data_IF_218052708099
#
_entry.id   IF_218052708099
#
_cell.length_a   1.000
_cell.length_b   1.000
_cell.length_c   1.000
_cell.angle_alpha   90.00
_cell.angle_beta   90.00
_cell.angle_gamma   90.00
#
_symmetry.space_group_name_H-M   'P 1'
#
loop_
_entity.id
_entity.type
_entity.pdbx_description
1 polymer ?
#
# COMPACT_ATOMS: atom_id res chain seq x y z
N UNK A 1 -3.84 27.95 18.96
CA UNK A 1 -3.59 26.58 19.34
C UNK A 1 -2.64 27.06 17.81
N UNK A 2 -1.15 26.33 18.41
CA UNK A 2 -0.38 26.23 16.71
C UNK A 2 -0.48 25.12 16.17
N UNK A 3 -0.87 25.36 14.51
CA UNK A 3 -1.40 24.27 14.27
C UNK A 3 -0.20 23.43 13.08
N UNK A 4 0.65 23.52 13.39
CA UNK A 4 2.10 23.17 12.79
C UNK A 4 3.08 22.44 13.89
N UNK A 5 2.51 21.68 15.26
CA UNK A 5 3.40 20.90 15.48
C UNK A 5 3.62 19.40 14.95
N UNK A 6 3.93 19.41 13.74
CA UNK A 6 4.45 17.97 12.85
C UNK A 6 5.45 17.53 13.94
N UNK A 7 5.95 16.10 14.31
CA UNK A 7 6.47 15.00 15.27
C UNK A 7 7.00 14.16 14.39
N UNK A 8 7.81 13.90 13.95
CA UNK A 8 8.31 12.60 13.12
C UNK A 8 8.44 11.58 14.47
N UNK A 9 8.14 10.80 13.94
CA UNK A 9 8.10 9.36 14.36
C UNK A 9 9.38 8.18 14.62
N UNK A 10 9.92 8.06 15.07
CA UNK A 10 11.36 7.09 14.72
C UNK A 10 10.85 5.60 14.70
N UNK A 11 11.55 5.17 13.33
CA UNK A 11 11.07 4.16 12.38
C UNK A 11 12.40 3.02 12.65
N UNK A 12 12.35 2.18 13.18
CA UNK A 12 14.22 1.28 12.83
C UNK A 12 14.17 1.10 11.44
N UNK A 13 15.59 0.71 11.44
CA UNK A 13 15.51 0.59 9.24
C UNK A 13 15.34 -0.66 9.29
N UNK A 14 14.81 -1.36 8.08
CA UNK A 14 14.23 -2.68 7.70
C UNK A 14 12.99 -3.43 8.36
N UNK A 15 12.26 -2.10 9.14
CA UNK A 15 11.21 -2.47 10.02
C UNK A 15 9.52 -2.16 9.25
N UNK A 16 9.15 -2.78 8.16
CA UNK A 16 8.06 -2.56 7.15
C UNK A 16 6.92 -2.96 8.16
N UNK A 17 6.91 -4.21 8.96
CA UNK A 17 5.72 -4.37 9.75
C UNK A 17 5.66 -3.49 11.15
N UNK A 18 6.05 -2.42 11.46
CA UNK A 18 6.01 -1.26 12.02
C UNK A 18 5.47 0.26 12.00
N UNK A 19 4.85 0.00 10.19
CA UNK A 19 4.62 0.86 9.17
C UNK A 19 3.32 0.58 8.93
N UNK A 20 2.09 0.94 9.18
CA UNK A 20 0.68 0.50 8.75
C UNK A 20 0.28 1.32 7.09
N UNK A 21 1.02 1.76 6.59
CA UNK A 21 0.83 2.12 5.68
C UNK A 21 1.29 0.87 4.54
N UNK A 22 1.89 -0.09 5.00
CA UNK A 22 2.40 -1.21 4.53
C UNK A 22 1.30 -2.18 4.20
N UNK A 23 0.30 -2.43 5.17
CA UNK A 23 -0.55 -3.02 4.96
C UNK A 23 -1.81 -2.26 4.20
N UNK A 24 -1.96 -1.07 4.11
CA UNK A 24 -2.61 -0.23 3.38
C UNK A 24 -2.46 -0.69 1.53
N UNK A 25 -1.42 -0.49 1.28
CA UNK A 25 -0.42 -0.72 0.12
C UNK A 25 -0.51 -2.28 -0.38
N UNK A 26 -0.54 -3.30 0.53
CA UNK A 26 -1.09 -4.83 0.15
C UNK A 26 -2.29 -4.91 -0.20
N UNK A 27 -3.16 -3.94 0.59
CA UNK A 27 -4.78 -4.10 0.23
C UNK A 27 -5.12 -3.81 -1.60
N UNK A 28 -4.34 -2.41 -1.42
CA UNK A 28 -4.77 -1.74 -2.68
C UNK A 28 -4.14 -2.49 -3.54
N UNK A 29 -2.50 -2.94 -3.57
CA UNK A 29 -2.21 -3.87 -4.75
C UNK A 29 -2.80 -5.04 -5.00
N UNK A 30 -3.80 -5.91 -3.98
CA UNK A 30 -4.62 -6.81 -4.01
C UNK A 30 -5.77 -6.66 -4.93
N UNK A 31 -6.48 -5.26 -4.77
CA UNK A 31 -7.50 -4.99 -5.51
C UNK A 31 -7.19 -4.57 -6.76
N UNK A 32 -5.88 -3.65 -6.93
CA UNK A 32 -5.77 -3.89 -8.21
C UNK A 32 -5.31 -5.09 -9.11
N UNK A 33 -4.44 -6.12 -8.53
CA UNK A 33 -4.44 -6.69 -9.80
C UNK A 33 -5.52 -7.37 -9.82
N UNK A 34 -6.69 -8.07 -9.35
CA UNK A 34 -8.05 -8.04 -9.83
C UNK A 34 -8.65 -7.42 -10.86
N UNK A 35 -8.46 -5.84 -10.50
CA UNK A 35 -8.60 -5.08 -12.14
C UNK A 35 -8.00 -5.07 -12.99
N UNK A 36 -6.84 -5.04 -12.68
CA UNK A 36 -5.89 -5.51 -13.94
C UNK A 36 -6.26 -7.19 -14.59
N UNK A 37 -6.34 -8.21 -13.98
CA UNK A 37 -6.19 -9.35 -14.79
C UNK A 37 -7.62 -9.53 -15.84
N UNK A 38 -8.53 -8.35 -15.00
CA UNK A 38 -9.93 -8.19 -16.35
C UNK A 38 -9.64 -7.57 -17.36
N UNK A 39 -8.59 -6.37 -17.22
CA UNK A 39 -8.60 -5.70 -18.08
C UNK A 39 -6.79 -6.44 -18.84
N UNK A 40 -6.24 -7.67 -18.95
CA UNK A 40 -4.90 -8.35 -18.79
C UNK A 40 -4.48 -7.79 -20.85
N UNK A 41 -5.58 -8.09 -21.56
CA UNK A 41 -5.29 -7.40 -22.71
C UNK A 41 -4.87 -6.39 -23.33
N UNK A 42 -5.81 -5.63 -22.67
CA UNK A 42 -4.93 -3.95 -22.64
C UNK A 42 -3.55 -3.42 -22.49
N UNK A 43 -3.34 -4.05 -21.28
CA UNK A 43 -1.91 -4.46 -20.82
C UNK A 43 -0.91 -4.65 -21.62
N UNK A 44 -1.41 -5.70 -22.86
CA UNK A 44 -0.35 -6.07 -24.14
C UNK A 44 -0.49 -5.47 -25.25
N UNK A 45 -1.46 -4.34 -24.82
CA UNK A 45 -1.20 -3.47 -26.60
C UNK A 45 -0.51 -2.24 -25.90
N UNK A 46 -0.17 -1.66 -27.12
CA UNK A 46 0.05 -0.34 -27.25
C UNK A 46 -0.58 0.91 -27.29
N UNK A 47 -1.87 0.58 -27.66
CA UNK A 47 -2.70 1.96 -27.80
C UNK A 47 -2.51 2.68 -28.67
N UNK A 48 -3.12 3.88 -28.25
CA UNK A 48 -2.61 5.40 -29.07
C UNK A 48 -1.42 6.11 -28.18
N UNK A 49 -0.63 4.80 -27.14
CA UNK A 49 0.63 5.92 -26.81
C UNK A 49 2.21 5.61 -27.39
N UNK A 50 3.19 6.50 -27.42
CA UNK A 50 4.58 6.14 -27.64
C UNK A 50 4.97 4.57 -27.15
N UNK A 51 5.08 4.16 -25.93
CA UNK A 51 5.32 3.12 -25.85
C UNK A 51 4.45 2.16 -24.66
N UNK A 52 4.90 0.70 -24.92
CA UNK A 52 3.89 -0.18 -24.28
C UNK A 52 3.85 0.55 -22.86
N UNK A 53 5.59 0.79 -22.05
CA UNK A 53 5.35 1.65 -21.15
C UNK A 53 4.43 2.47 -20.78
N UNK A 54 4.39 3.65 -21.35
CA UNK A 54 3.48 4.83 -21.21
C UNK A 54 1.91 4.39 -21.45
N UNK A 55 1.73 3.72 -22.20
CA UNK A 55 -0.16 2.86 -21.75
C UNK A 55 -0.03 1.80 -20.91
N UNK A 56 0.97 1.29 -20.41
CA UNK A 56 0.79 0.46 -18.90
C UNK A 56 0.67 1.53 -17.75
N UNK A 57 1.36 2.77 -17.61
CA UNK A 57 1.93 3.39 -16.79
C UNK A 57 0.37 4.11 -16.95
N UNK A 58 -0.52 4.51 -18.03
CA UNK A 58 -1.70 5.09 -17.41
C UNK A 58 -2.90 4.46 -17.26
N UNK A 59 -2.67 2.74 -17.71
CA UNK A 59 -3.73 2.10 -16.91
C UNK A 59 -3.49 1.73 -15.64
N UNK A 60 -2.29 1.57 -15.03
CA UNK A 60 -1.67 1.43 -13.69
C UNK A 60 -2.58 3.01 -13.05
N UNK A 61 -2.25 4.21 -13.34
CA UNK A 61 -2.84 4.81 -12.71
C UNK A 61 -4.39 4.73 -12.77
N UNK A 62 -5.12 4.75 -13.52
CA UNK A 62 -6.78 4.09 -13.95
C UNK A 62 -7.15 3.15 -12.58
N UNK A 63 -6.64 2.30 -12.57
CA UNK A 63 -6.41 1.07 -11.33
C UNK A 63 -6.50 1.38 -10.15
N UNK A 64 -5.13 2.44 -9.74
CA UNK A 64 -5.13 2.87 -8.72
C UNK A 64 -6.56 3.83 -8.45
N UNK A 65 -6.91 4.61 -9.25
CA UNK A 65 -7.99 5.32 -9.05
C UNK A 65 -9.77 4.59 -9.06
N UNK A 66 -9.34 3.38 -9.51
CA UNK A 66 -10.93 2.78 -9.54
C UNK A 66 -10.64 1.58 -7.87
N UNK A 67 -9.22 1.58 -7.55
CA UNK A 67 -9.00 1.05 -6.40
C UNK A 67 -8.98 1.77 -5.02
N UNK A 68 -8.41 2.84 -5.13
CA UNK A 68 -7.69 2.92 -4.03
C UNK A 68 -9.13 3.67 -2.93
N UNK A 69 -10.18 3.16 -3.37
CA UNK A 69 -11.44 3.08 -2.24
C UNK A 69 -11.51 2.35 -1.09
N UNK A 70 -10.62 1.17 -1.65
CA UNK A 70 -10.31 0.06 -0.51
C UNK A 70 -9.67 0.47 0.69
N UNK A 71 -9.01 1.73 0.63
CA UNK A 71 -8.21 2.17 1.88
C UNK A 71 -9.25 2.71 2.41
N UNK A 72 -10.38 2.57 3.67
CA UNK A 72 -11.12 3.25 4.31
C UNK A 72 -10.47 2.72 5.30
N UNK A 73 -11.39 4.13 6.09
CA UNK A 73 -10.94 4.55 7.67
C UNK A 73 -10.45 3.21 8.91
N UNK A 74 -11.70 1.94 8.61
CA UNK A 74 -11.92 1.23 9.20
C UNK A 74 -10.45 -0.15 8.57
N UNK A 75 -10.22 -0.26 7.58
CA UNK A 75 -9.17 -0.29 6.90
C UNK A 75 -7.62 -0.02 7.53
N UNK A 76 -7.46 1.18 7.98
CA UNK A 76 -6.45 2.07 8.11
C UNK A 76 -6.37 1.58 9.63
N UNK A 77 -7.50 1.84 10.99
CA UNK A 77 -7.75 1.62 11.85
C UNK A 77 -7.48 -0.33 12.30
N UNK A 78 -7.20 -1.10 10.95
CA UNK A 78 -7.35 -2.07 11.03
C UNK A 78 -5.59 -2.75 11.43
N UNK A 79 -5.00 -2.02 10.52
CA UNK A 79 -3.40 -1.68 10.38
C UNK A 79 -2.48 -1.16 11.82
N UNK A 80 -3.05 -0.20 11.75
CA UNK A 80 -2.66 0.66 12.93
C UNK A 80 -2.35 -0.39 14.41
N UNK A 81 -3.44 -0.80 14.58
CA UNK A 81 -3.39 -1.94 15.55
C UNK A 81 -2.49 -3.14 15.39
N UNK A 82 -2.58 -3.12 14.09
CA UNK A 82 -1.53 -4.69 14.14
C UNK A 82 -0.42 -4.23 14.31
N UNK A 83 0.62 -2.94 13.78
CA UNK A 83 1.62 -2.74 13.59
C UNK A 83 1.65 -1.96 15.23
N UNK A 84 0.63 -1.49 16.10
CA UNK A 84 1.20 -1.84 17.53
C UNK A 84 1.31 -3.30 18.04
N UNK A 85 0.79 -3.69 17.99
CA UNK A 85 1.26 -5.50 18.20
C UNK A 85 2.32 -5.79 18.04
N UNK A 86 2.96 -5.44 16.99
CA UNK A 86 4.67 -5.77 16.06
C UNK A 86 5.49 -4.90 17.40
N UNK A 87 4.57 -3.63 17.48
CA UNK A 87 5.38 -2.47 18.80
C UNK A 87 5.89 -3.54 19.69
N UNK A 88 4.93 -4.20 20.37
CA UNK A 88 5.14 -4.93 21.42
C UNK A 88 5.68 -6.04 21.39
N UNK A 89 5.75 -6.96 20.20
CA UNK A 89 6.78 -8.19 19.68
C UNK A 89 8.28 -7.50 19.56
N UNK A 90 8.85 -6.46 19.15
CA UNK A 90 9.71 -5.87 18.41
C UNK A 90 10.60 -5.64 20.12
N UNK A 91 9.82 -4.67 21.09
CA UNK A 91 10.24 -4.64 22.65
C UNK A 91 10.73 -5.77 23.33
N UNK A 92 9.96 -6.79 22.77
CA UNK A 92 10.38 -8.05 23.24
C UNK A 92 11.62 -9.37 23.13
N UNK A 93 12.03 -8.17 21.89
CA UNK A 93 13.03 -9.12 21.03
C UNK A 93 11.92 -10.22 20.29
N UNK A 94 11.27 -10.38 20.25
CA UNK A 94 11.12 -11.58 19.25
C UNK A 94 10.80 -11.25 17.85
N UNK A 95 10.57 -12.61 16.94
CA UNK A 95 11.43 -12.68 15.36
C UNK A 95 9.91 -11.91 15.03
N UNK A 96 10.16 -10.61 13.76
CA UNK A 96 8.71 -10.32 13.12
C UNK A 96 9.10 -10.85 11.36
N UNK A 97 7.68 -11.38 11.59
CA UNK A 97 7.44 -12.50 10.26
C UNK A 97 7.23 -10.93 9.26
N UNK A 98 8.27 -11.11 7.84
CA UNK A 98 7.61 -10.00 7.14
C UNK A 98 6.10 -11.00 5.66
N UNK A 99 5.98 -10.22 5.80
CA UNK A 99 4.55 -10.69 4.94
C UNK A 99 3.36 -11.70 5.84
N UNK A 100 1.84 -11.38 5.51
CA UNK A 100 1.08 -12.28 5.88
C UNK A 100 0.47 -12.88 4.16
#
# INVERSE_FOLDING_TARGET
MNLNKLEVLRLGPYSPMLNPIEGCWNSLKAKMRHFMAERKQEFLMRGEYDSFAAHRLALMKDAVEACKGVITRRLIWRYERHCLRQCFAAERGFDMELGA
#
